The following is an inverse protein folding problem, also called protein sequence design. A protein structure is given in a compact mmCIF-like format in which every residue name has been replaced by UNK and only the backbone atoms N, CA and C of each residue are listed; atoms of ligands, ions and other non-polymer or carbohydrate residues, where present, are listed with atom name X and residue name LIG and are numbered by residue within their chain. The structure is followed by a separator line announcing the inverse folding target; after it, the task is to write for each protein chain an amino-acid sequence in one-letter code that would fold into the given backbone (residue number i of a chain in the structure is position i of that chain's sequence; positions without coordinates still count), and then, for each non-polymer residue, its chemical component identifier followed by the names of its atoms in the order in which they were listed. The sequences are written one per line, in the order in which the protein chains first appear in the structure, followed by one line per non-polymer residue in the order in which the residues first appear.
data_IF_953822598453
#
_entry.id   IF_953822598453
#
_cell.length_a   1.000
_cell.length_b   1.000
_cell.length_c   1.000
_cell.angle_alpha   90.00
_cell.angle_beta   90.00
_cell.angle_gamma   90.00
#
_symmetry.space_group_name_H-M   'P 1'
#
loop_
_entity.id
_entity.type
_entity.pdbx_description
1 polymer ?
#
# COMPACT_ATOMS: atom_id res chain seq x y z
N UNK A 1 4.33 -7.62 5.44
CA UNK A 1 3.81 -6.94 6.70
C UNK A 1 4.38 -6.01 7.31
N UNK A 2 4.23 -4.36 7.68
CA UNK A 2 5.32 -3.92 8.69
C UNK A 2 4.32 -3.09 9.80
N UNK A 3 4.63 -3.19 10.79
CA UNK A 3 4.36 -2.32 12.19
C UNK A 3 4.32 -0.92 11.82
N UNK A 4 3.36 -0.84 12.17
CA UNK A 4 2.90 0.61 12.50
C UNK A 4 3.77 1.98 13.31
N UNK A 5 4.00 2.81 13.20
CA UNK A 5 4.25 3.91 14.26
C UNK A 5 3.17 3.69 15.80
N UNK A 6 2.33 4.26 15.11
CA UNK A 6 0.79 3.76 16.30
C UNK A 6 -0.19 3.66 15.67
N UNK A 7 -1.33 2.76 16.55
CA UNK A 7 -2.31 2.30 16.22
C UNK A 7 -3.15 3.17 15.31
N UNK A 8 -4.09 2.86 13.94
CA UNK A 8 -5.02 3.43 13.35
C UNK A 8 -6.00 2.61 13.40
N UNK A 9 -7.51 2.86 13.98
CA UNK A 9 -8.20 2.19 13.98
C UNK A 9 -8.50 0.69 14.72
N UNK A 10 -7.33 0.58 15.66
CA UNK A 10 -7.06 -0.05 17.00
C UNK A 10 -6.30 -0.92 16.00
N UNK A 11 -5.70 -0.82 15.04
CA UNK A 11 -4.92 -2.07 14.18
C UNK A 11 -3.21 -1.03 14.21
N UNK A 12 -2.54 -2.28 14.50
CA UNK A 12 -1.04 -2.09 14.66
C UNK A 12 -0.16 -2.35 13.33
N UNK A 13 -0.32 -3.50 12.52
CA UNK A 13 0.26 -3.58 11.66
C UNK A 13 -0.68 -3.43 9.98
N UNK A 14 0.24 -3.14 9.38
CA UNK A 14 -0.44 -3.16 7.73
C UNK A 14 0.25 -3.07 6.95
N UNK A 15 -0.29 -3.46 5.77
CA UNK A 15 0.63 -3.51 4.11
C UNK A 15 0.63 -1.94 3.50
N UNK A 16 2.24 -1.55 2.79
CA UNK A 16 1.82 -0.56 2.05
C UNK A 16 2.10 -1.13 0.62
N UNK A 17 1.34 -0.07 -0.31
CA UNK A 17 1.21 -0.15 -1.35
C UNK A 17 1.92 0.86 -1.95
N UNK A 18 2.78 1.21 -2.94
CA UNK A 18 3.08 2.16 -3.47
C UNK A 18 2.36 2.13 -5.05
N UNK A 19 2.03 2.89 -5.70
CA UNK A 19 1.32 2.36 -7.33
C UNK A 19 1.14 3.58 -8.33
N UNK A 20 2.20 3.85 -9.12
CA UNK A 20 2.25 5.26 -9.78
C UNK A 20 1.34 4.97 -11.33
N UNK A 21 0.56 5.77 -11.32
CA UNK A 21 -0.80 5.93 -12.34
C UNK A 21 -0.66 7.18 -13.35
N UNK A 22 -1.06 6.93 -14.26
CA UNK A 22 -1.29 8.08 -15.14
C UNK A 22 -3.00 7.96 -15.35
N UNK A 23 -3.57 8.85 -15.38
CA UNK A 23 -5.10 9.22 -15.59
C UNK A 23 -5.81 10.45 -15.89
N UNK A 24 -6.38 11.22 -16.19
CA UNK A 24 -7.27 12.22 -16.29
C UNK A 24 -7.33 12.99 -14.94
N UNK A 25 -7.27 14.24 -15.29
CA UNK A 25 -7.15 15.10 -13.76
C UNK A 25 -8.98 14.62 -12.90
N UNK A 26 -9.94 14.19 -13.48
CA UNK A 26 -11.24 14.05 -12.83
C UNK A 26 -11.17 12.37 -12.09
N UNK A 27 -9.91 11.83 -12.38
CA UNK A 27 -9.60 10.23 -11.83
C UNK A 27 -9.50 10.10 -10.24
N UNK A 28 -8.57 11.27 -9.90
CA UNK A 28 -8.37 10.99 -8.68
C UNK A 28 -9.24 11.07 -7.14
N UNK A 29 -10.16 11.65 -7.69
CA UNK A 29 -11.19 12.06 -6.76
C UNK A 29 -11.78 11.29 -6.51
N UNK A 30 -12.57 10.20 -8.17
CA UNK A 30 -13.16 8.94 -7.83
C UNK A 30 -12.49 7.96 -6.71
N UNK A 31 -11.21 7.88 -7.17
CA UNK A 31 -10.27 6.66 -6.68
C UNK A 31 -10.24 7.52 -4.91
N UNK A 32 -10.14 8.62 -4.81
CA UNK A 32 -10.40 8.73 -3.13
C UNK A 32 -11.88 8.81 -2.39
N UNK A 33 -12.57 8.83 -3.38
CA UNK A 33 -13.69 8.40 -2.90
C UNK A 33 -13.75 6.40 -2.71
N UNK A 34 -13.51 6.23 -3.69
CA UNK A 34 -13.52 4.67 -3.15
C UNK A 34 -12.51 4.15 -2.43
N UNK A 35 -11.46 4.70 -1.94
CA UNK A 35 -10.55 4.47 -1.00
C UNK A 35 -11.05 4.86 0.38
N UNK A 36 -11.72 5.55 0.79
CA UNK A 36 -12.46 6.12 2.07
C UNK A 36 -13.72 5.07 2.42
N UNK A 37 -14.41 4.82 1.16
CA UNK A 37 -15.77 3.97 1.67
C UNK A 37 -15.35 2.05 1.76
N UNK A 38 -13.79 2.05 1.35
CA UNK A 38 -13.33 0.76 1.64
C UNK A 38 -12.79 0.68 2.93
N UNK A 39 -13.51 -0.35 3.92
CA UNK A 39 -12.76 -0.44 5.35
C UNK A 39 -11.23 -1.11 5.51
N UNK A 40 -11.12 -1.81 4.43
CA UNK A 40 -10.02 -2.51 4.48
C UNK A 40 -8.55 -1.53 4.14
N UNK A 41 -8.88 -0.24 3.86
CA UNK A 41 -8.10 0.79 3.47
C UNK A 41 -8.30 1.89 4.96
N UNK A 42 -6.79 1.41 5.48
CA UNK A 42 -6.81 2.48 6.92
C UNK A 42 -6.33 3.62 6.52
N UNK A 43 -5.30 4.32 5.41
CA UNK A 43 -5.04 5.25 4.93
C UNK A 43 -4.85 5.11 3.46
N UNK A 44 -5.22 6.17 2.92
CA UNK A 44 -4.67 7.01 1.42
C UNK A 44 -4.23 7.68 1.30
N UNK A 45 -3.09 8.44 0.62
CA UNK A 45 -2.22 9.41 -0.08
C UNK A 45 -2.07 9.66 -1.42
N UNK A 46 -3.03 10.23 -2.37
CA UNK A 46 -2.25 11.05 -3.55
C UNK A 46 -1.79 11.55 -3.95
N UNK A 47 -0.14 12.19 -4.30
CA UNK A 47 0.45 12.85 -4.69
C UNK A 47 0.78 13.37 -6.45
N UNK A 48 0.62 14.51 -6.58
CA UNK A 48 0.96 14.92 -8.35
C UNK A 48 2.19 14.73 -7.90
N UNK A 49 2.42 13.95 -9.07
CA UNK A 49 3.95 14.23 -9.45
C UNK A 49 4.05 14.98 -10.33
N UNK A 50 5.33 15.61 -10.73
CA UNK A 50 5.71 16.80 -11.15
C UNK A 50 6.50 15.80 -12.54
N UNK A 51 7.19 14.59 -12.02
CA UNK A 51 7.95 14.00 -13.13
C UNK A 51 7.45 12.54 -12.89
N UNK A 52 7.78 11.74 -13.59
CA UNK A 52 7.61 10.57 -14.43
C UNK A 52 8.42 10.02 -12.68
N UNK A 53 8.22 9.29 -12.07
CA UNK A 53 8.89 8.48 -10.74
C UNK A 53 9.22 7.17 -11.61
N UNK A 54 11.48 7.81 -11.64
CA UNK A 54 11.83 6.67 -12.18
C UNK A 54 11.48 5.18 -11.21
N UNK A 55 11.59 4.31 -12.29
CA UNK A 55 11.25 2.84 -11.18
C UNK A 55 12.25 2.08 -10.39
N UNK A 56 12.05 2.81 -9.14
CA UNK A 56 13.11 2.25 -8.81
C UNK A 56 12.39 2.72 -6.93
N UNK A 57 11.79 1.31 -6.58
CA UNK A 57 12.59 0.84 -5.40
C UNK A 57 11.22 -0.36 -4.97
N UNK A 58 11.34 -1.65 -5.27
CA UNK A 58 11.00 -2.70 -4.50
C UNK A 58 9.46 -2.98 -3.99
N UNK A 59 9.00 -4.02 -4.18
CA UNK A 59 8.25 -5.22 -3.20
C UNK A 59 9.77 -6.31 -3.99
N UNK A 60 10.12 -7.09 -2.51
CA UNK A 60 10.13 -7.00 -1.20
C UNK A 60 11.20 -7.16 -0.27
N UNK A 61 12.01 -6.15 -0.30
CA UNK A 61 12.72 -6.21 1.14
C UNK A 61 12.84 -6.28 2.49
N UNK A 62 12.21 -7.57 2.55
CA UNK A 62 12.31 -8.27 4.14
C UNK A 62 11.44 -9.98 3.94
N UNK A 63 12.53 -10.64 3.58
CA UNK A 63 12.33 -12.19 3.72
C UNK A 63 13.59 -12.58 4.48
N UNK A 64 13.58 -14.05 4.91
CA UNK A 64 13.06 -15.10 4.76
C UNK A 64 12.59 -15.82 5.95
N UNK A 65 12.00 -17.22 6.02
CA UNK A 65 11.92 -18.27 6.62
C UNK A 65 10.92 -19.39 6.49
N UNK A 66 11.36 -20.61 5.93
CA UNK A 66 11.19 -21.63 5.35
C UNK A 66 11.23 -22.90 6.10
N UNK A 67 10.44 -23.85 6.53
CA UNK A 67 10.17 -24.76 6.86
C UNK A 67 9.04 -25.08 7.83
N UNK A 68 7.79 -25.93 7.27
CA UNK A 68 7.09 -26.88 7.78
C UNK A 68 7.06 -27.95 7.00
N UNK A 69 8.23 -29.01 6.49
CA UNK A 69 7.80 -30.58 6.04
C UNK A 69 6.73 -31.05 6.94
N UNK A 70 6.19 -31.55 6.61
CA UNK A 70 4.83 -32.69 6.84
C UNK A 70 4.63 -33.57 5.98
N UNK A 71 5.23 -34.52 5.47
CA UNK A 71 5.39 -35.50 5.87
C UNK A 71 3.92 -36.30 7.01
N UNK A 72 3.09 -36.17 6.36
CA UNK A 72 2.46 -37.42 6.42
C UNK A 72 1.50 -37.54 4.86
#
# INVERSE_FOLDING_TARGET
KRRLAYPIGKVGEGYYVLASFESAPEFPLELERLMRINDAILRSMTIRLEKAPEASVAAPAAAPAEEATDAE
#
